data_IF_125197964096
#
_entry.id   IF_125197964096
#
_cell.length_a   1.000
_cell.length_b   1.000
_cell.length_c   1.000
_cell.angle_alpha   90.00
_cell.angle_beta   90.00
_cell.angle_gamma   90.00
#
_symmetry.space_group_name_H-M   'P 1'
#
loop_
_entity.id
_entity.type
_entity.pdbx_description
1 polymer ?
#
# COMPACT_ATOMS: atom_id res chain seq x y z
N UNK A 1 -21.70 -7.18 -72.20
CA UNK A 1 -22.49 -8.95 -72.03
C UNK A 1 -21.96 -9.47 -71.07
N UNK A 2 -20.63 -10.04 -71.48
CA UNK A 2 -19.28 -10.57 -71.32
C UNK A 2 -18.70 -10.06 -69.51
N UNK A 3 -18.49 -8.70 -69.86
CA UNK A 3 -18.42 -8.03 -68.96
C UNK A 3 -18.84 -7.32 -67.78
N UNK A 4 -19.96 -7.44 -68.05
CA UNK A 4 -21.03 -7.22 -67.11
C UNK A 4 -21.74 -8.32 -66.08
N UNK A 5 -21.65 -9.29 -66.84
CA UNK A 5 -21.88 -10.82 -65.83
C UNK A 5 -20.97 -11.19 -64.58
N UNK A 6 -19.40 -10.54 -65.23
CA UNK A 6 -18.58 -10.51 -64.55
C UNK A 6 -18.66 -9.65 -63.11
N UNK A 7 -18.63 -8.32 -63.56
CA UNK A 7 -18.99 -7.27 -62.45
C UNK A 7 -20.05 -7.63 -61.06
N UNK A 8 -21.13 -8.33 -61.80
CA UNK A 8 -22.01 -9.09 -61.22
C UNK A 8 -22.00 -9.88 -60.23
N UNK A 9 -21.02 -10.56 -60.42
CA UNK A 9 -20.31 -12.34 -60.27
C UNK A 9 -19.53 -11.74 -58.83
N UNK A 10 -18.93 -10.37 -58.94
CA UNK A 10 -17.86 -9.89 -58.21
C UNK A 10 -18.92 -9.38 -56.79
N UNK A 11 -19.77 -8.76 -57.19
CA UNK A 11 -20.53 -8.12 -56.48
C UNK A 11 -21.48 -9.01 -55.67
N UNK A 12 -21.77 -10.25 -55.84
CA UNK A 12 -22.77 -10.86 -54.93
C UNK A 12 -21.57 -11.39 -54.18
N UNK A 13 -20.37 -12.12 -54.87
CA UNK A 13 -19.47 -12.68 -53.97
C UNK A 13 -18.87 -11.62 -52.85
N UNK A 14 -18.77 -10.36 -53.12
CA UNK A 14 -18.62 -9.68 -51.99
C UNK A 14 -19.57 -8.91 -51.02
N UNK A 15 -21.26 -9.04 -51.46
CA UNK A 15 -22.00 -9.07 -50.63
C UNK A 15 -21.75 -10.60 -49.86
N UNK A 16 -21.91 -11.59 -50.20
CA UNK A 16 -21.82 -12.68 -49.04
C UNK A 16 -20.56 -12.85 -48.27
N UNK A 17 -19.65 -12.30 -48.85
CA UNK A 17 -18.25 -11.97 -48.03
C UNK A 17 -18.41 -10.97 -46.84
N UNK A 18 -19.00 -9.79 -47.22
CA UNK A 18 -19.56 -9.03 -46.34
C UNK A 18 -20.44 -9.66 -45.25
N UNK A 19 -21.33 -9.96 -45.68
CA UNK A 19 -22.09 -11.10 -44.58
C UNK A 19 -21.65 -12.09 -43.69
N UNK A 20 -20.98 -12.56 -44.34
CA UNK A 20 -19.54 -13.25 -43.47
C UNK A 20 -19.36 -12.69 -42.54
N UNK A 21 -18.56 -11.77 -42.92
CA UNK A 21 -17.67 -10.56 -41.86
C UNK A 21 -18.61 -10.41 -41.03
N UNK A 22 -19.83 -9.45 -41.24
CA UNK A 22 -20.88 -9.10 -40.75
C UNK A 22 -20.99 -9.94 -39.00
N UNK A 23 -21.53 -11.29 -39.38
CA UNK A 23 -21.88 -12.40 -38.46
C UNK A 23 -20.85 -12.96 -37.70
N UNK A 24 -19.55 -13.10 -38.51
CA UNK A 24 -18.04 -12.96 -37.73
C UNK A 24 -18.18 -12.41 -36.57
N UNK A 25 -18.04 -10.51 -37.21
CA UNK A 25 -17.68 -9.39 -36.54
C UNK A 25 -19.10 -9.61 -35.10
N UNK A 26 -20.30 -9.77 -35.38
CA UNK A 26 -20.92 -10.09 -34.11
C UNK A 26 -20.83 -10.99 -33.17
N UNK A 27 -20.44 -11.98 -34.10
CA UNK A 27 -20.44 -13.60 -32.87
C UNK A 27 -19.40 -13.43 -32.01
N UNK A 28 -18.20 -12.39 -32.50
CA UNK A 28 -16.98 -12.23 -31.51
C UNK A 28 -17.63 -10.99 -30.71
N UNK A 29 -17.95 -9.97 -31.16
CA UNK A 29 -18.58 -8.91 -30.23
C UNK A 29 -19.18 -9.29 -29.00
N UNK A 30 -20.42 -10.49 -29.46
CA UNK A 30 -20.95 -10.79 -28.26
C UNK A 30 -20.12 -11.45 -26.91
N UNK A 31 -19.07 -12.57 -27.60
CA UNK A 31 -17.96 -13.30 -26.91
C UNK A 31 -17.50 -12.31 -26.26
N UNK A 32 -16.95 -11.02 -26.78
CA UNK A 32 -16.31 -10.47 -25.99
C UNK A 32 -17.40 -9.39 -24.83
N UNK A 33 -18.62 -9.10 -25.16
CA UNK A 33 -19.25 -8.77 -23.83
C UNK A 33 -19.73 -10.06 -22.90
N UNK A 34 -19.79 -11.20 -23.33
CA UNK A 34 -20.40 -12.36 -22.31
C UNK A 34 -19.02 -12.31 -21.35
N UNK A 35 -17.49 -12.03 -22.31
CA UNK A 35 -16.16 -12.23 -21.44
C UNK A 35 -16.20 -10.79 -20.19
N UNK A 36 -16.34 -9.99 -20.70
CA UNK A 36 -16.72 -8.58 -20.29
C UNK A 36 -17.54 -8.73 -18.50
N UNK A 37 -19.09 -9.48 -18.92
CA UNK A 37 -19.86 -9.72 -17.73
C UNK A 37 -19.13 -10.60 -16.96
N UNK A 38 -18.73 -11.20 -17.41
CA UNK A 38 -17.79 -12.40 -16.18
C UNK A 38 -16.54 -12.05 -15.51
N UNK A 39 -15.90 -11.01 -16.52
CA UNK A 39 -14.44 -10.27 -16.05
C UNK A 39 -15.49 -9.60 -14.70
N UNK A 40 -16.42 -8.44 -15.28
CA UNK A 40 -16.84 -7.95 -13.58
C UNK A 40 -17.39 -8.46 -12.77
N UNK A 41 -18.24 -9.54 -12.85
CA UNK A 41 -18.39 -10.79 -11.43
C UNK A 41 -17.95 -10.87 -10.94
N UNK A 42 -16.77 -11.69 -11.48
CA UNK A 42 -15.79 -11.89 -10.51
C UNK A 42 -14.95 -10.87 -9.95
N UNK A 43 -14.46 -9.39 -10.22
CA UNK A 43 -14.34 -8.66 -9.98
C UNK A 43 -14.76 -8.25 -8.25
N UNK A 44 -16.75 -8.09 -8.66
CA UNK A 44 -17.57 -7.82 -7.54
C UNK A 44 -16.86 -9.19 -6.53
N UNK A 45 -17.28 -10.33 -6.47
CA UNK A 45 -17.00 -11.24 -5.73
C UNK A 45 -15.07 -11.08 -5.18
N UNK A 46 -14.28 -10.56 -5.68
CA UNK A 46 -13.24 -10.39 -4.71
C UNK A 46 -13.11 -8.94 -3.93
N UNK A 47 -14.17 -7.96 -4.77
CA UNK A 47 -14.28 -6.74 -3.87
C UNK A 47 -14.91 -7.00 -2.43
N UNK A 48 -16.18 -7.79 -2.83
CA UNK A 48 -16.66 -8.21 -1.42
C UNK A 48 -15.73 -9.45 -0.18
N UNK A 49 -14.91 -10.48 -1.26
CA UNK A 49 -14.04 -10.87 0.14
C UNK A 49 -12.70 -10.34 0.63
N UNK A 50 -12.22 -9.11 -0.32
CA UNK A 50 -11.62 -8.47 -0.03
C UNK A 50 -11.91 -7.93 1.08
N UNK A 51 -12.95 -7.53 1.46
CA UNK A 51 -13.69 -5.97 2.26
C UNK A 51 -14.12 -7.49 3.68
N UNK A 52 -14.32 -8.03 3.56
CA UNK A 52 -14.81 -9.25 4.25
C UNK A 52 -13.42 -9.34 4.93
N UNK A 53 -12.22 -9.66 4.05
CA UNK A 53 -10.84 -9.88 5.09
C UNK A 53 -10.34 -8.76 5.67
N UNK A 54 -10.41 -7.64 4.94
CA UNK A 54 -9.94 -6.47 5.92
C UNK A 54 -10.97 -6.04 6.82
N UNK A 55 -12.03 -6.87 7.16
CA UNK A 55 -12.75 -6.85 8.53
C UNK A 55 -12.48 -7.98 9.04
N UNK A 56 -12.47 -8.71 8.68
CA UNK A 56 -11.79 -10.22 9.81
C UNK A 56 -10.31 -9.48 10.18
N UNK A 57 -9.49 -8.82 9.32
CA UNK A 57 -8.51 -8.42 10.30
C UNK A 57 -8.63 -7.37 11.57
N UNK A 58 -9.71 -6.39 11.49
CA UNK A 58 -9.80 -5.46 12.09
C UNK A 58 -9.85 -5.94 13.73
N UNK A 59 -11.09 -7.48 13.18
CA UNK A 59 -12.14 -7.90 14.22
C UNK A 59 -10.21 -8.82 14.85
N UNK A 60 -9.73 -9.33 14.42
CA UNK A 60 -8.06 -10.31 14.92
C UNK A 60 -7.62 -9.02 15.87
N UNK A 61 -7.19 -7.67 14.95
CA UNK A 61 -6.45 -6.79 15.88
C UNK A 61 -6.82 -6.41 17.48
N UNK A 62 -8.58 -6.52 17.28
CA UNK A 62 -9.65 -6.51 18.30
C UNK A 62 -9.50 -7.08 19.43
N UNK A 63 -9.59 -8.87 18.98
CA UNK A 63 -9.31 -9.82 19.42
C UNK A 63 -8.18 -9.38 20.58
N UNK A 64 -7.41 -9.38 20.03
CA UNK A 64 -5.88 -9.20 20.68
C UNK A 64 -6.17 -8.36 21.57
N UNK A 65 -6.02 -7.11 21.73
CA UNK A 65 -6.41 -6.04 22.47
C UNK A 65 -7.42 -6.22 23.58
N UNK A 66 -8.61 -6.51 23.29
CA UNK A 66 -10.18 -6.74 23.76
C UNK A 66 -11.19 -7.80 23.69
N UNK A 67 -10.68 -9.16 24.01
CA UNK A 67 -11.26 -10.17 23.85
C UNK A 67 -12.86 -10.63 23.84
N UNK A 68 -13.42 -9.31 25.25
CA UNK A 68 -14.95 -9.59 25.03
C UNK A 68 -15.71 -9.07 24.34
N UNK A 69 -14.96 -8.03 23.11
CA UNK A 69 -15.98 -7.42 22.38
C UNK A 69 -15.43 -7.84 21.02
N UNK A 70 -15.02 -9.17 20.96
CA UNK A 70 -14.48 -9.64 19.77
C UNK A 70 -15.69 -10.70 19.09
N UNK A 71 -16.62 -11.65 19.90
CA UNK A 71 -17.26 -12.56 19.79
C UNK A 71 -18.68 -11.82 19.22
N UNK A 72 -19.12 -10.19 19.32
CA UNK A 72 -20.43 -9.87 19.13
C UNK A 72 -19.60 -9.01 17.71
N UNK A 73 -18.40 -8.44 17.28
CA UNK A 73 -17.88 -8.42 16.06
C UNK A 73 -18.12 -9.57 15.24
N UNK A 74 -17.75 -10.63 15.32
CA UNK A 74 -17.46 -11.39 14.72
C UNK A 74 -19.19 -11.70 14.05
N UNK A 75 -20.02 -12.07 14.82
CA UNK A 75 -21.48 -12.60 14.43
C UNK A 75 -21.71 -11.63 13.92
N UNK A 76 -21.32 -10.13 13.76
CA UNK A 76 -22.12 -8.98 13.12
C UNK A 76 -21.15 -9.25 11.40
N UNK A 77 -20.23 -9.82 11.48
CA UNK A 77 -19.69 -10.02 10.14
C UNK A 77 -20.40 -11.03 9.44
N UNK A 78 -20.66 -12.15 10.45
CA UNK A 78 -20.88 -13.43 9.89
C UNK A 78 -22.36 -13.33 9.31
N UNK A 79 -23.32 -12.06 9.74
CA UNK A 79 -24.35 -12.07 9.56
C UNK A 79 -24.36 -10.60 7.93
N UNK A 80 -23.49 -10.49 8.17
CA UNK A 80 -23.35 -9.11 7.11
C UNK A 80 -23.78 -9.97 5.91
N UNK A 81 -24.64 -9.09 5.17
CA UNK A 81 -25.58 -9.19 3.87
C UNK A 81 -24.91 -7.91 3.20
N UNK A 82 -24.24 -7.86 1.47
CA UNK A 82 -24.20 -7.05 0.72
C UNK A 82 -25.46 -6.99 0.14
N UNK A 83 -26.00 -5.47 0.13
CA UNK A 83 -26.79 -4.76 -0.37
C UNK A 83 -26.92 -3.70 -1.52
N UNK A 84 -27.85 -3.81 -2.30
CA UNK A 84 -27.51 -2.54 -3.38
C UNK A 84 -28.23 -1.59 -2.30
N UNK A 85 -27.44 0.01 -3.02
CA UNK A 85 -27.76 1.15 -2.18
C UNK A 85 -29.03 1.60 -2.34
N UNK A 86 -29.54 1.19 -3.77
CA UNK A 86 -30.68 1.98 -4.11
C UNK A 86 -32.07 1.42 -3.42
N UNK A 87 -32.04 0.31 -2.20
CA UNK A 87 -32.72 -0.63 -1.76
C UNK A 87 -33.04 0.29 -0.08
N UNK A 88 -31.64 0.56 0.32
CA UNK A 88 -31.34 1.48 1.78
C UNK A 88 -31.65 2.88 1.41
N UNK A 89 -30.85 3.76 0.49
CA UNK A 89 -30.77 5.17 0.65
C UNK A 89 -32.55 5.84 -0.33
N UNK A 90 -32.78 4.31 -1.75
CA UNK A 90 -33.43 5.29 -2.60
C UNK A 90 -33.12 6.61 -3.23
N UNK A 91 -33.34 7.34 -3.21
CA UNK A 91 -33.25 8.66 -4.55
C UNK A 91 -32.37 9.71 -4.18
N UNK A 92 -31.89 8.78 -2.62
CA UNK A 92 -30.58 9.53 -2.29
C UNK A 92 -29.22 8.82 -2.56
N UNK A 93 -29.23 7.62 -3.27
CA UNK A 93 -27.98 7.37 -3.62
C UNK A 93 -27.76 7.71 -5.12
N UNK A 94 -28.27 8.20 -5.45
CA UNK A 94 -27.61 8.89 -6.96
C UNK A 94 -26.42 9.75 -6.50
N UNK A 95 -26.71 10.89 -5.55
CA UNK A 95 -26.58 11.92 -5.01
C UNK A 95 -25.40 11.62 -4.39
N UNK A 96 -24.68 9.92 -2.98
CA UNK A 96 -24.20 9.96 -2.61
C UNK A 96 -22.94 9.43 -3.35
N UNK A 97 -23.54 8.54 -4.70
CA UNK A 97 -22.94 8.02 -5.46
C UNK A 97 -22.45 8.59 -6.09
N UNK A 98 -22.53 10.20 -6.73
CA UNK A 98 -21.64 11.38 -8.20
C UNK A 98 -20.47 12.06 -6.20
N UNK A 99 -21.31 12.49 -5.13
CA UNK A 99 -20.23 12.61 -4.20
C UNK A 99 -18.83 11.97 -4.08
N UNK A 100 -19.16 10.58 -3.88
CA UNK A 100 -18.07 9.68 -3.66
C UNK A 100 -17.01 9.24 -4.34
N UNK A 101 -17.98 9.90 -5.68
CA UNK A 101 -17.40 9.33 -7.00
C UNK A 101 -15.97 10.34 -7.39
N UNK A 102 -16.89 11.98 -6.89
CA UNK A 102 -16.24 13.02 -7.45
C UNK A 102 -15.09 12.98 -6.54
N UNK A 103 -15.24 12.81 -4.63
CA UNK A 103 -13.99 12.39 -4.36
C UNK A 103 -12.86 11.45 -4.20
N UNK A 104 -13.38 10.42 -5.12
CA UNK A 104 -12.26 9.51 -5.64
C UNK A 104 -11.42 10.36 -6.97
N UNK A 105 -12.26 10.64 -7.42
CA UNK A 105 -11.23 10.89 -8.87
C UNK A 105 -10.72 12.38 -8.60
N UNK A 106 -10.63 13.15 -7.24
CA UNK A 106 -10.51 14.26 -6.80
C UNK A 106 -8.90 14.13 -5.62
N UNK A 107 -8.22 13.20 -5.56
CA UNK A 107 -7.36 12.67 -4.70
C UNK A 107 -6.27 14.09 -3.61
N UNK A 108 -6.42 14.90 -4.55
CA UNK A 108 -5.93 16.25 -4.36
C UNK A 108 -6.85 16.70 -2.84
N UNK A 109 -8.04 16.66 -3.10
CA UNK A 109 -8.58 17.70 -2.27
C UNK A 109 -9.04 16.95 -0.84
N UNK A 110 -8.84 15.43 -1.25
CA UNK A 110 -8.84 14.42 0.01
C UNK A 110 -7.55 14.55 1.09
N UNK A 111 -6.30 14.68 -0.06
CA UNK A 111 -5.30 15.43 0.83
C UNK A 111 -5.46 16.61 1.32
N UNK A 112 -5.70 17.53 1.04
CA UNK A 112 -6.47 18.92 1.67
C UNK A 112 -7.37 18.99 2.82
N UNK A 113 -8.34 17.71 3.12
CA UNK A 113 -8.96 18.03 3.69
C UNK A 113 -8.76 16.96 5.29
N UNK A 114 -7.82 16.06 4.63
CA UNK A 114 -6.98 15.22 5.81
C UNK A 114 -5.93 16.04 6.58
N UNK A 115 -5.01 16.79 5.58
CA UNK A 115 -4.14 18.08 6.07
C UNK A 115 -4.77 18.96 6.95
N UNK A 116 -5.98 19.64 6.94
CA UNK A 116 -6.47 20.26 8.09
C UNK A 116 -7.34 19.82 8.91
N UNK A 117 -7.67 18.11 8.26
CA UNK A 117 -7.97 17.75 10.23
C UNK A 117 -6.76 17.71 11.37
N UNK A 118 -5.72 17.02 10.41
CA UNK A 118 -4.71 16.80 11.13
C UNK A 118 -4.23 18.28 11.51
N UNK A 119 -4.26 19.33 10.90
CA UNK A 119 -3.81 20.53 11.81
C UNK A 119 -5.10 21.06 13.18
N UNK A 120 -5.73 20.15 13.12
CA UNK A 120 -6.83 20.24 13.93
C UNK A 120 -6.59 19.09 15.33
N UNK A 121 -5.68 18.30 14.54
CA UNK A 121 -5.54 17.37 15.82
C UNK A 121 -6.62 16.00 16.14
N UNK A 122 -7.72 15.99 14.99
CA UNK A 122 -8.78 15.17 14.96
C UNK A 122 -8.25 13.61 14.87
N UNK A 123 -9.04 12.74 15.74
CA UNK A 123 -8.48 11.68 15.39
C UNK A 123 -9.60 10.51 14.13
N UNK A 124 -8.70 10.79 13.48
CA UNK A 124 -8.96 10.50 11.98
C UNK A 124 -8.48 8.89 11.18
N UNK A 125 -8.44 8.13 12.61
CA UNK A 125 -7.09 6.74 11.84
C UNK A 125 -8.72 6.10 11.64
N UNK A 126 -9.74 5.79 11.88
CA UNK A 126 -10.97 4.90 11.19
C UNK A 126 -11.52 5.73 9.90
N UNK A 127 -11.17 7.36 9.84
CA UNK A 127 -11.91 7.92 8.71
C UNK A 127 -10.96 7.53 7.71
N UNK A 128 -9.79 7.65 7.88
CA UNK A 128 -8.91 7.17 7.06
C UNK A 128 -8.32 5.72 6.42
N UNK A 129 -8.50 4.68 7.28
CA UNK A 129 -8.72 3.18 6.94
C UNK A 129 -10.26 2.95 5.82
N UNK A 130 -11.32 3.84 6.49
CA UNK A 130 -12.51 3.68 5.73
C UNK A 130 -11.98 4.40 4.58
N UNK A 131 -11.33 5.39 4.45
CA UNK A 131 -11.40 6.16 2.56
C UNK A 131 -10.76 4.65 2.05
N UNK A 132 -9.61 4.41 2.54
CA UNK A 132 -8.80 3.37 2.10
C UNK A 132 -9.39 2.48 1.66
N UNK A 133 -9.98 1.43 2.73
CA UNK A 133 -10.69 0.39 2.35
C UNK A 133 -12.17 0.34 1.18
N UNK A 134 -12.75 1.32 1.66
CA UNK A 134 -13.90 1.92 0.85
C UNK A 134 -13.71 2.70 0.16
N UNK A 135 -13.36 3.93 -0.63
CA UNK A 135 -13.03 4.73 -1.08
C UNK A 135 -12.14 4.24 -2.13
N UNK A 136 -11.05 3.47 -1.78
CA UNK A 136 -10.39 3.09 -2.69
C UNK A 136 -9.72 1.88 -3.08
N UNK A 137 -11.28 0.78 -1.89
CA UNK A 137 -10.75 -0.58 -2.19
C UNK A 137 -10.14 -1.22 -2.42
N UNK A 138 -9.39 -0.81 -1.08
CA UNK A 138 -7.67 -1.62 -0.24
C UNK A 138 -6.79 -1.52 -1.68
N UNK A 139 -6.51 -0.40 -3.05
CA UNK A 139 -5.67 -0.58 -3.91
C UNK A 139 -5.90 -1.99 -4.78
N UNK A 140 -6.82 -2.36 -5.17
CA UNK A 140 -6.73 -3.87 -5.56
C UNK A 140 -6.96 -3.81 -7.55
N UNK A 141 -7.71 -2.05 -7.79
CA UNK A 141 -7.20 -2.02 -8.87
C UNK A 141 -6.42 -0.65 -9.02
N UNK A 142 -5.38 -1.23 -10.29
CA UNK A 142 -3.97 -0.24 -10.17
C UNK A 142 -4.77 1.24 -10.19
N UNK A 143 -5.63 1.31 -11.03
CA UNK A 143 -6.79 2.92 -10.73
C UNK A 143 -6.54 3.55 -9.65
N UNK A 144 -7.43 2.63 -8.43
CA UNK A 144 -7.80 2.85 -7.04
C UNK A 144 -5.90 3.54 -6.30
N UNK A 145 -4.84 2.60 -6.79
CA UNK A 145 -3.39 2.76 -6.36
C UNK A 145 -3.09 3.86 -7.05
N UNK A 146 -3.05 4.02 -8.44
CA UNK A 146 -2.85 5.51 -8.52
C UNK A 146 -3.40 6.74 -8.16
N UNK A 147 -4.85 6.97 -7.83
CA UNK A 147 -5.32 7.77 -6.92
C UNK A 147 -4.61 8.19 -5.67
N UNK A 148 -4.46 6.62 -4.62
CA UNK A 148 -4.20 7.23 -3.52
C UNK A 148 -2.44 7.49 -3.35
N UNK A 149 -1.46 7.34 -4.31
CA UNK A 149 -0.04 7.29 -4.42
C UNK A 149 -0.12 9.09 -5.46
N UNK A 150 -1.02 9.39 -5.85
CA UNK A 150 -1.23 11.03 -5.90
C UNK A 150 -1.39 11.60 -4.93
N UNK A 151 -2.65 11.46 -3.91
CA UNK A 151 -2.76 11.60 -2.52
C UNK A 151 -2.27 11.58 -1.79
N UNK A 152 -1.16 10.46 -1.55
CA UNK A 152 -0.02 10.29 -0.80
C UNK A 152 1.18 11.87 -1.09
N UNK A 153 1.54 11.88 -2.67
CA UNK A 153 1.89 12.77 -2.91
C UNK A 153 1.99 14.34 -2.53
N UNK A 154 0.64 14.47 -2.91
CA UNK A 154 -0.29 16.14 -1.91
C UNK A 154 0.20 15.85 -1.06
N UNK A 155 -0.09 14.88 0.16
CA UNK A 155 0.19 14.69 1.51
C UNK A 155 2.09 15.40 2.27
N UNK A 156 2.79 14.74 0.82
CA UNK A 156 4.06 15.03 1.31
C UNK A 156 4.09 16.64 1.24
N UNK A 157 3.47 17.37 0.41
CA UNK A 157 3.78 18.81 0.36
C UNK A 157 2.63 19.48 1.46
N UNK A 158 1.44 19.03 2.10
CA UNK A 158 1.00 19.65 2.43
C UNK A 158 1.34 19.28 4.15
N UNK A 159 1.84 18.33 4.53
CA UNK A 159 2.27 17.90 5.68
C UNK A 159 3.41 17.53 6.50
N UNK A 160 4.39 17.55 4.90
CA UNK A 160 5.50 17.43 5.47
C UNK A 160 6.36 18.26 5.48
N UNK A 161 6.25 19.07 4.30
CA UNK A 161 6.98 20.35 4.00
C UNK A 161 6.57 21.61 4.88
N UNK A 162 4.96 21.60 5.21
CA UNK A 162 4.88 22.55 5.98
C UNK A 162 5.22 22.45 7.35
N UNK A 163 5.53 20.79 7.83
CA UNK A 163 5.97 20.92 9.44
C UNK A 163 6.71 21.84 9.53
N UNK A 164 6.96 22.52 11.04
CA UNK A 164 7.70 23.28 11.70
C UNK A 164 9.54 22.45 11.84
N UNK A 165 9.50 21.29 11.82
CA UNK A 165 10.63 20.66 11.81
C UNK A 165 10.54 19.24 10.81
N UNK A 166 10.65 19.51 9.45
CA UNK A 166 10.19 18.33 8.59
C UNK A 166 11.65 16.73 8.79
N UNK A 167 12.33 17.03 9.14
CA UNK A 167 13.14 16.15 10.03
C UNK A 167 13.18 15.37 11.33
N UNK A 168 12.24 15.75 11.48
CA UNK A 168 11.24 15.08 13.18
C UNK A 168 10.01 14.48 12.99
N UNK A 169 9.68 14.77 11.47
CA UNK A 169 8.20 14.42 11.20
C UNK A 169 7.31 13.05 11.95
N UNK A 170 8.78 11.54 11.13
CA UNK A 170 8.44 10.24 11.55
C UNK A 170 8.60 9.69 12.66
N UNK A 171 9.33 10.76 13.98
CA UNK A 171 9.72 10.35 14.91
C UNK A 171 8.44 11.37 16.16
N UNK A 172 7.58 12.15 15.30
CA UNK A 172 6.65 12.07 16.25
C UNK A 172 5.84 11.20 16.79
N UNK A 173 5.27 10.96 18.00
CA UNK A 173 4.18 10.57 18.67
C UNK A 173 2.90 9.97 18.21
N UNK A 174 3.25 11.51 17.13
CA UNK A 174 1.77 12.07 16.50
C UNK A 174 1.14 10.72 15.34
N UNK A 175 0.13 10.41 15.11
CA UNK A 175 -0.57 9.43 13.89
C UNK A 175 -0.88 10.54 12.96
N UNK A 176 -0.08 10.72 12.16
CA UNK A 176 -0.26 11.49 11.26
C UNK A 176 -1.38 11.00 10.19
N UNK A 177 -1.99 11.73 8.89
CA UNK A 177 -2.59 10.82 7.87
C UNK A 177 -1.69 10.25 6.72
N UNK A 178 -0.28 11.00 6.78
CA UNK A 178 0.67 10.11 5.84
C UNK A 178 1.03 9.08 6.32
N UNK A 179 1.24 9.06 7.38
CA UNK A 179 1.39 7.76 8.33
C UNK A 179 0.77 6.51 8.06
N UNK A 180 -0.47 6.66 8.46
CA UNK A 180 -1.44 5.78 8.70
C UNK A 180 -2.11 5.61 6.89
N UNK A 181 -1.81 6.19 6.23
CA UNK A 181 -2.47 5.93 4.53
C UNK A 181 -1.07 5.29 4.45
N UNK A 182 -0.06 5.07 4.43
CA UNK A 182 0.70 4.45 4.20
C UNK A 182 1.15 2.85 4.79
N UNK A 183 0.81 3.03 5.89
CA UNK A 183 1.32 1.67 6.52
C UNK A 183 -0.06 0.81 6.11
N UNK A 184 -1.60 1.22 5.84
CA UNK A 184 -2.22 0.42 5.40
C UNK A 184 -2.45 0.33 3.96
N UNK A 185 -1.84 0.88 3.40
CA UNK A 185 -1.72 0.92 1.79
C UNK A 185 -0.32 0.12 1.87
N UNK A 186 0.47 -0.70 2.59
CA UNK A 186 1.21 -1.54 2.62
C UNK A 186 0.61 -3.06 2.91
N UNK A 187 -0.26 -2.89 3.99
CA UNK A 187 -1.01 -4.11 4.43
C UNK A 187 -2.02 -4.64 3.34
N UNK A 188 -1.91 -3.29 2.38
CA UNK A 188 -3.22 -3.78 1.07
C UNK A 188 -2.35 -4.14 -0.35
N UNK A 189 -1.26 -3.71 -0.35
CA UNK A 189 -0.54 -3.99 -1.34
C UNK A 189 -0.09 -4.74 -1.69
N UNK A 190 -0.31 -6.50 -2.34
CA UNK A 190 -0.28 -7.64 -2.84
C UNK A 190 1.77 -7.77 -2.89
N UNK A 191 1.98 -6.89 -4.11
CA UNK A 191 3.40 -6.50 -4.20
C UNK A 191 4.16 -6.28 -2.98
N UNK A 192 3.76 -5.87 -2.26
CA UNK A 192 4.28 -5.32 -1.13
C UNK A 192 4.56 -6.83 0.18
N UNK A 193 3.66 -7.58 0.14
CA UNK A 193 3.91 -8.29 0.96
C UNK A 193 4.52 -9.38 0.05
N UNK A 194 4.54 -9.94 -1.15
CA UNK A 194 5.30 -10.59 -2.10
C UNK A 194 7.13 -10.45 -1.46
N UNK A 195 7.06 -8.81 -1.81
CA UNK A 195 8.92 -8.39 -1.74
C UNK A 195 9.43 -8.61 0.12
N UNK A 196 8.14 -8.55 1.13
CA UNK A 196 8.73 -9.15 2.40
C UNK A 196 8.46 -10.16 2.66
N UNK A 197 7.67 -10.93 2.31
CA UNK A 197 7.52 -12.85 2.04
C UNK A 197 9.40 -13.28 2.11
N UNK A 198 9.41 -12.55 0.29
CA UNK A 198 10.82 -12.73 -0.13
C UNK A 198 12.47 -12.61 0.34
N UNK A 199 12.05 -11.21 0.85
CA UNK A 199 12.78 -10.55 1.88
C UNK A 199 13.34 -11.42 3.36
N UNK A 200 12.40 -11.32 3.73
CA UNK A 200 11.92 -11.80 5.39
C UNK A 200 11.90 -12.86 6.12
N UNK A 201 11.27 -13.58 5.39
CA UNK A 201 10.85 -14.87 5.08
C UNK A 201 11.84 -15.90 6.09
N UNK A 202 13.30 -15.68 5.43
CA UNK A 202 14.21 -17.09 6.25
C UNK A 202 14.78 -16.27 7.42
N UNK A 203 15.18 -14.98 7.43
CA UNK A 203 15.77 -14.57 8.19
C UNK A 203 14.98 -14.33 9.76
N UNK A 204 13.50 -14.27 9.78
CA UNK A 204 12.61 -14.29 10.73
C UNK A 204 11.94 -15.82 10.45
N UNK A 205 12.21 -17.08 9.88
CA UNK A 205 12.25 -18.28 10.43
C UNK A 205 13.81 -18.64 11.14
N UNK A 206 14.59 -18.07 10.79
CA UNK A 206 16.03 -18.22 11.67
C UNK A 206 16.13 -17.44 13.57
N UNK A 207 15.25 -17.08 13.08
CA UNK A 207 14.99 -15.78 14.58
C UNK A 207 14.00 -16.70 15.08
N UNK A 208 13.35 -17.34 14.51
CA UNK A 208 11.92 -18.07 14.94
C UNK A 208 12.55 -19.45 16.06
N UNK A 209 13.52 -20.05 14.69
CA UNK A 209 13.81 -21.51 15.46
C UNK A 209 15.49 -21.43 16.64
N UNK A 210 15.49 -20.34 16.99
CA UNK A 210 16.67 -20.43 17.29
C UNK A 210 16.34 -19.55 19.28
N UNK A 211 15.59 -20.78 20.40
CA UNK A 211 15.62 -20.54 21.70
C UNK A 211 16.32 -19.47 22.56
N UNK A 212 17.20 -19.20 21.86
CA UNK A 212 18.34 -18.22 22.59
C UNK A 212 17.98 -16.86 22.32
N UNK A 213 18.88 -16.25 23.33
CA UNK A 213 18.76 -14.56 23.21
C UNK A 213 19.90 -14.15 22.15
N UNK A 214 19.73 -13.51 21.57
CA UNK A 214 20.07 -13.00 20.46
C UNK A 214 20.71 -11.82 20.63
N UNK A 215 21.08 -11.14 21.50
CA UNK A 215 21.89 -10.25 22.24
C UNK A 215 23.72 -9.94 21.64
N UNK A 216 24.04 -11.36 22.05
CA UNK A 216 26.01 -11.09 21.76
C UNK A 216 26.01 -11.05 19.35
N UNK A 217 24.75 -11.38 19.02
CA UNK A 217 24.90 -11.56 17.46
C UNK A 217 23.72 -10.21 16.77
N UNK A 218 22.90 -9.65 17.66
CA UNK A 218 22.06 -8.98 17.56
C UNK A 218 22.48 -8.10 15.68
N UNK A 219 23.54 -7.01 16.46
CA UNK A 219 24.26 -6.32 15.37
C UNK A 219 24.46 -6.94 13.90
N UNK A 220 25.10 -7.90 13.86
CA UNK A 220 25.09 -9.49 12.77
C UNK A 220 23.97 -9.59 12.45
N UNK A 221 23.02 -10.09 12.69
CA UNK A 221 21.61 -10.17 12.87
C UNK A 221 20.75 -9.32 11.89
N UNK A 222 21.04 -7.91 12.31
CA UNK A 222 20.33 -6.78 11.80
C UNK A 222 20.99 -6.79 10.18
N UNK A 223 22.25 -6.71 10.30
CA UNK A 223 22.76 -6.65 8.77
C UNK A 223 22.44 -7.82 7.84
N UNK A 224 22.44 -8.93 8.40
CA UNK A 224 21.60 -10.02 7.61
C UNK A 224 20.16 -9.26 7.17
N UNK A 225 19.20 -9.21 7.67
CA UNK A 225 17.91 -8.38 7.43
C UNK A 225 17.81 -7.64 6.47
N UNK A 226 18.86 -6.56 6.54
CA UNK A 226 18.95 -5.46 5.38
C UNK A 226 19.63 -6.00 3.86
N UNK A 227 20.39 -6.56 4.12
CA UNK A 227 21.08 -7.51 3.29
C UNK A 227 20.35 -8.24 2.34
N UNK A 228 19.48 -8.85 2.98
CA UNK A 228 18.46 -9.73 2.33
C UNK A 228 17.58 -8.91 1.87
N UNK A 229 16.87 -7.84 2.22
CA UNK A 229 16.23 -6.80 1.93
C UNK A 229 16.90 -6.33 0.04
N UNK A 230 18.30 -6.29 0.78
CA UNK A 230 18.50 -5.23 -1.01
C UNK A 230 18.89 -6.21 -1.73
N UNK A 231 19.42 -7.66 -1.37
CA UNK A 231 19.35 -8.82 -2.34
C UNK A 231 17.73 -9.02 -3.20
N UNK A 232 16.92 -8.66 -2.43
CA UNK A 232 15.40 -8.92 -3.00
C UNK A 232 14.95 -7.92 -3.86
N UNK A 233 15.45 -6.59 -3.99
CA UNK A 233 15.23 -5.28 -4.56
C UNK A 233 14.66 -5.29 -6.17
N UNK A 234 14.88 -6.30 -6.93
CA UNK A 234 14.44 -6.86 -8.16
C UNK A 234 12.93 -6.97 -7.83
N UNK A 235 12.48 -7.55 -6.73
CA UNK A 235 10.58 -7.76 -6.69
C UNK A 235 10.27 -6.40 -5.29
N UNK A 236 10.82 -5.39 -5.54
CA UNK A 236 10.02 -4.25 -4.85
C UNK A 236 9.61 -3.44 -5.29
N UNK A 237 8.04 -2.97 -4.77
CA UNK A 237 7.12 -3.00 -5.05
C UNK A 237 7.30 -1.28 -6.21
N UNK A 238 7.12 -1.41 -7.46
CA UNK A 238 7.51 -0.20 -8.52
C UNK A 238 6.69 1.12 -8.08
N UNK A 239 5.30 0.93 -7.61
CA UNK A 239 4.88 2.01 -7.02
C UNK A 239 4.88 2.66 -5.30
N UNK A 240 5.90 1.85 -4.56
CA UNK A 240 6.19 2.21 -3.01
C UNK A 240 7.68 2.78 -3.86
N UNK A 241 8.42 2.62 -4.82
CA UNK A 241 9.66 3.25 -5.15
C UNK A 241 9.57 4.49 -5.63
N UNK A 242 7.97 4.64 -6.16
CA UNK A 242 8.28 5.70 -6.93
C UNK A 242 7.58 6.98 -6.11
N UNK A 243 6.35 6.23 -4.89
CA UNK A 243 6.32 6.95 -3.84
C UNK A 243 7.69 7.64 -2.98
N UNK A 244 8.49 6.51 -2.54
CA UNK A 244 9.49 7.44 -1.99
C UNK A 244 10.45 7.95 -2.70
N UNK A 245 11.02 7.79 -4.20
CA UNK A 245 11.34 8.84 -4.67
C UNK A 245 10.68 10.13 -4.86
N UNK A 246 9.85 9.98 -4.79
CA UNK A 246 8.68 12.02 -4.80
C UNK A 246 8.67 12.15 -3.46
N UNK A 247 9.15 11.81 -2.29
CA UNK A 247 9.54 12.28 -1.25
C UNK A 247 10.63 12.34 -1.54
N UNK A 248 11.70 11.75 -1.67
CA UNK A 248 13.02 12.26 -1.74
C UNK A 248 12.87 13.81 -2.69
N UNK A 249 12.53 13.81 -3.85
CA UNK A 249 12.51 14.85 -4.38
C UNK A 249 11.96 16.13 -4.38
N UNK A 250 10.76 16.06 -3.59
CA UNK A 250 10.17 16.60 -3.10
C UNK A 250 10.81 17.12 -1.49
N UNK A 251 11.78 17.30 -0.78
CA UNK A 251 11.86 17.31 0.40
C UNK A 251 13.26 18.05 -0.01
N UNK A 252 14.27 17.23 -1.44
CA UNK A 252 15.48 18.37 -1.78
C UNK A 252 14.79 19.28 -2.63
N UNK A 253 14.10 19.39 -3.25
CA UNK A 253 13.83 20.35 -4.14
C UNK A 253 13.04 21.73 -3.80
N UNK A 254 11.84 21.37 -3.29
CA UNK A 254 10.85 22.23 -2.46
C UNK A 254 11.26 22.50 -1.09
N UNK A 255 11.86 21.43 -0.28
CA UNK A 255 11.88 21.46 0.93
C UNK A 255 13.67 22.26 1.46
N UNK A 256 14.24 22.40 0.59
CA UNK A 256 15.40 22.43 0.11
C UNK A 256 16.60 21.90 1.38
N UNK A 257 16.44 20.82 1.61
CA UNK A 257 17.17 19.73 2.59
C UNK A 257 18.12 19.09 1.69
N UNK A 258 18.93 19.00 2.63
CA UNK A 258 20.69 18.14 1.99
C UNK A 258 20.17 16.99 1.46
N UNK A 259 20.88 16.21 0.82
CA UNK A 259 21.11 14.95 0.61
C UNK A 259 20.91 14.06 1.61
N UNK A 260 21.95 13.92 2.42
CA UNK A 260 21.90 13.47 3.70
C UNK A 260 20.41 13.36 4.56
N UNK A 261 19.97 14.40 5.20
CA UNK A 261 18.75 14.53 5.49
C UNK A 261 17.75 13.79 4.66
N UNK A 262 17.87 14.42 3.34
CA UNK A 262 16.47 13.36 2.78
C UNK A 262 16.51 11.84 2.73
N UNK A 263 17.81 11.42 2.13
CA UNK A 263 18.03 10.03 2.75
C UNK A 263 17.53 9.15 4.09
N UNK A 264 17.65 10.19 4.84
CA UNK A 264 17.71 9.98 6.60
C UNK A 264 16.15 9.76 6.56
N UNK A 265 15.35 10.60 6.06
CA UNK A 265 13.79 10.42 5.83
C UNK A 265 13.68 9.47 5.45
N UNK A 266 13.65 9.41 4.28
CA UNK A 266 13.61 7.69 3.76
C UNK A 266 13.48 6.68 4.45
N UNK A 267 15.01 6.78 4.78
CA UNK A 267 15.57 5.43 5.50
C UNK A 267 14.24 5.39 6.78
N UNK A 268 13.69 6.69 7.78
CA UNK A 268 13.28 6.66 8.57
C UNK A 268 11.81 5.92 8.31
N UNK A 269 11.14 6.40 6.95
CA UNK A 269 10.06 5.63 6.11
C UNK A 269 9.51 4.26 6.22
N UNK A 270 11.07 3.91 5.46
CA UNK A 270 10.73 2.66 4.87
C UNK A 270 10.69 1.29 6.45
N UNK A 271 12.01 2.03 7.26
CA UNK A 271 12.22 0.68 8.43
C UNK A 271 11.08 1.05 9.34
N UNK A 272 10.56 2.11 9.81
CA UNK A 272 9.69 2.42 10.82
C UNK A 272 8.15 1.83 10.19
N UNK A 273 7.92 2.15 8.87
CA UNK A 273 6.40 1.88 8.33
C UNK A 273 6.41 0.45 7.58
N UNK A 274 7.30 0.06 7.11
CA UNK A 274 7.27 -1.05 6.14
C UNK A 274 8.59 -2.42 6.62
N UNK A 275 9.72 -2.45 7.11
CA UNK A 275 10.37 -3.29 7.36
C UNK A 275 10.16 -3.70 8.99
N UNK A 276 9.86 -2.85 9.91
CA UNK A 276 10.05 -3.24 11.64
C UNK A 276 8.17 -3.29 12.02
N UNK A 277 7.66 -2.91 11.20
CA UNK A 277 6.09 -3.49 11.73
C UNK A 277 6.30 -5.32 10.97
N UNK A 278 6.92 -5.29 9.95
CA UNK A 278 6.54 -6.83 9.50
C UNK A 278 7.45 -7.57 10.10
N UNK A 279 8.81 -7.38 10.33
CA UNK A 279 9.57 -7.96 11.78
C UNK A 279 8.71 -8.30 13.00
N UNK A 280 8.53 -7.46 13.65
CA UNK A 280 7.23 -7.87 14.35
C UNK A 280 6.41 -8.75 14.74
N UNK A 281 5.37 -8.23 13.23
CA UNK A 281 4.10 -8.61 13.11
C UNK A 281 4.23 -9.10 11.81
N UNK A 282 4.90 -10.23 11.44
CA UNK A 282 4.88 -11.15 10.14
C UNK A 282 3.24 -11.63 9.71
N UNK A 283 2.65 -11.57 10.25
CA UNK A 283 1.34 -12.39 10.29
C UNK A 283 0.92 -11.96 9.02
N UNK A 284 0.69 -10.55 9.36
CA UNK A 284 -0.55 -9.55 8.12
C UNK A 284 -0.23 -9.58 7.26
N UNK A 285 1.29 -9.51 7.13
CA UNK A 285 2.13 -9.35 5.71
C UNK A 285 2.28 -10.89 4.73
N UNK A 286 1.98 -11.86 5.52
CA UNK A 286 2.18 -13.34 4.96
C UNK A 286 3.17 -13.65 4.79
N UNK A 287 4.36 -13.55 5.63
CA UNK A 287 5.60 -14.17 6.22
C UNK A 287 5.60 -14.96 7.33
N UNK A 288 4.83 -15.42 8.19
CA UNK A 288 4.44 -16.64 8.68
C UNK A 288 2.49 -16.71 8.96
N UNK A 289 2.38 -18.22 8.84
CA UNK A 289 0.92 -18.04 9.23
C UNK A 289 0.66 -19.58 9.96
N UNK A 290 1.63 -20.45 9.91
CA UNK A 290 0.74 -21.34 10.98
C UNK A 290 1.97 -21.60 12.26
N UNK A 291 2.79 -20.72 13.29
CA UNK A 291 3.95 -21.24 13.64
C UNK A 291 3.04 -20.42 15.27
N UNK A 292 3.34 -21.30 16.28
CA UNK A 292 3.24 -20.52 17.52
C UNK A 292 4.66 -19.79 17.85
N UNK A 293 4.56 -18.52 17.95
CA UNK A 293 5.93 -17.81 18.10
C UNK A 293 5.97 -17.57 19.87
N UNK A 294 7.25 -17.76 20.25
CA UNK A 294 7.59 -18.19 21.02
C UNK A 294 7.74 -16.85 22.22
N UNK A 295 7.86 -16.41 23.35
CA UNK A 295 7.83 -15.25 24.01
C UNK A 295 9.70 -15.03 23.50
N UNK A 296 10.38 -15.84 24.11
CA UNK A 296 11.92 -15.33 23.43
C UNK A 296 12.03 -15.16 22.09
N UNK A 297 11.26 -15.59 21.15
CA UNK A 297 11.46 -15.74 19.35
C UNK A 297 10.93 -13.56 19.21
N UNK A 298 9.63 -13.61 20.06
CA UNK A 298 9.02 -11.92 20.07
C UNK A 298 9.43 -11.22 20.62
N UNK A 299 10.44 -10.92 22.20
CA UNK A 299 11.40 -10.25 22.43
C UNK A 299 12.83 -9.89 21.40
N UNK A 300 13.12 -11.39 20.35
CA UNK A 300 14.45 -11.16 19.44
C UNK A 300 13.94 -10.61 18.70
N UNK A 301 12.89 -10.65 17.89
CA UNK A 301 12.46 -9.61 16.67
C UNK A 301 12.04 -8.45 17.43
N UNK A 302 11.44 -7.94 18.75
CA UNK A 302 11.61 -6.91 18.62
C UNK A 302 12.73 -6.04 19.08
N UNK A 303 13.98 -6.89 19.19
CA UNK A 303 14.87 -6.21 20.00
C UNK A 303 15.97 -5.97 18.27
N UNK A 304 15.61 -6.59 17.32
CA UNK A 304 16.08 -6.74 16.11
C UNK A 304 15.31 -5.01 15.21
N UNK A 305 14.01 -5.26 15.12
CA UNK A 305 13.33 -4.05 14.87
C UNK A 305 13.67 -2.94 15.32
N UNK A 306 13.61 -2.88 17.23
CA UNK A 306 14.46 -1.16 18.19
C UNK A 306 15.83 -0.89 17.30
N UNK A 307 16.91 -1.95 16.98
CA UNK A 307 18.03 -1.51 16.72
C UNK A 307 18.25 -0.96 15.31
N UNK A 308 17.16 -1.93 14.51
CA UNK A 308 16.87 -1.13 12.92
C UNK A 308 16.40 0.72 12.89
N UNK A 309 15.47 0.45 13.67
CA UNK A 309 14.73 2.13 13.87
C UNK A 309 15.98 2.83 14.78
N UNK A 310 16.35 2.70 15.51
CA UNK A 310 17.70 3.67 16.29
C UNK A 310 18.71 3.93 15.53
N UNK A 311 19.02 2.66 14.35
CA UNK A 311 20.30 3.25 13.50
C UNK A 311 19.61 3.67 12.41
N UNK A 312 18.29 3.75 11.89
CA UNK A 312 17.49 4.08 10.94
C UNK A 312 17.33 5.71 10.69
N UNK A 313 17.50 6.15 11.88
CA UNK A 313 17.46 7.67 12.30
C UNK A 313 18.18 8.65 12.52
N UNK A 314 19.28 7.82 12.17
CA UNK A 314 21.03 8.60 11.71
C UNK A 314 21.61 7.76 11.21
N UNK A 315 21.58 6.95 10.07
CA UNK A 315 22.56 6.50 9.13
C UNK A 315 23.50 7.33 8.81
N UNK A 316 23.79 8.49 8.47
CA UNK A 316 25.14 9.48 8.27
C UNK A 316 25.30 10.50 9.26
N UNK A 317 24.85 9.91 10.53
CA UNK A 317 25.66 10.94 11.67
C UNK A 317 26.57 10.89 11.85
N UNK A 318 27.70 9.55 11.50
CA UNK A 318 28.62 9.24 11.86
C UNK A 318 30.03 9.98 11.21
N UNK A 319 30.06 11.02 12.75
CA UNK A 319 31.40 11.41 13.17
C UNK A 319 31.64 12.49 13.98
N UNK A 320 31.09 13.50 14.35
CA UNK A 320 30.59 14.73 14.75
C UNK A 320 30.56 14.65 16.61
N UNK A 321 29.94 13.32 17.00
CA UNK A 321 29.51 13.30 18.33
C UNK A 321 29.31 12.15 19.28
N UNK A 322 31.18 11.33 18.95
CA UNK A 322 30.92 10.19 19.73
C UNK A 322 31.98 11.27 21.28
N UNK A 323 30.47 11.52 21.54
CA UNK A 323 31.29 11.31 23.69
C UNK A 323 31.54 10.10 23.90
N UNK A 324 33.10 9.52 23.95
CA UNK A 324 32.92 7.49 23.83
C UNK A 324 32.64 7.87 25.91
N UNK A 325 31.34 6.79 25.78
CA UNK A 325 30.61 5.63 26.68
C UNK A 325 31.12 4.27 26.27
N UNK A 326 32.15 3.92 27.17
CA UNK A 326 32.52 2.93 27.33
C UNK A 326 31.81 1.12 27.28
N UNK A 327 30.45 1.36 26.73
CA UNK A 327 29.53 0.01 26.85
C UNK A 327 29.53 -0.29 24.86
N UNK A 328 30.33 0.22 23.82
CA UNK A 328 29.70 0.15 22.36
C UNK A 328 30.98 -0.84 21.79
N UNK A 329 31.63 -1.89 22.71
CA UNK A 329 32.16 -2.52 22.63
C UNK A 329 31.70 -4.27 21.84
N UNK A 330 30.35 -4.34 21.80
CA UNK A 330 29.77 -5.54 20.76
C UNK A 330 29.26 -4.87 19.80
N UNK A 331 30.06 -4.69 18.68
CA UNK A 331 29.43 -4.79 17.25
C UNK A 331 28.42 -3.81 16.93
N UNK A 332 29.08 -2.56 16.36
CA UNK A 332 27.92 -1.60 16.14
C UNK A 332 27.23 -2.45 14.90
N UNK A 333 26.00 -2.05 14.45
CA UNK A 333 25.45 -2.17 13.15
C UNK A 333 25.93 -1.41 12.26
N UNK A 334 26.40 -2.14 10.89
CA UNK A 334 27.08 -1.52 9.82
C UNK A 334 26.02 -0.60 9.29
N UNK A 335 26.42 0.45 9.57
CA UNK A 335 25.25 1.48 8.69
C UNK A 335 25.39 1.90 7.09
N UNK A 336 26.66 1.29 6.53
CA UNK A 336 26.86 1.07 5.01
C UNK A 336 25.66 0.23 4.27
N UNK A 337 25.29 -0.59 4.86
CA UNK A 337 24.01 -1.83 4.22
C UNK A 337 22.87 -0.81 4.51
N UNK A 338 23.00 -0.13 5.13
CA UNK A 338 21.05 0.99 5.54
C UNK A 338 21.24 2.03 4.24
N UNK A 339 22.90 2.24 4.32
CA UNK A 339 23.03 3.68 3.19
C UNK A 339 22.94 2.87 1.88
N UNK A 340 23.30 1.70 1.46
CA UNK A 340 23.54 0.55 0.04
C UNK A 340 22.24 0.59 -0.05
N UNK A 341 20.95 0.24 0.54
CA UNK A 341 19.95 0.18 0.41
C UNK A 341 19.03 1.01 0.32
N UNK A 342 19.08 2.25 0.38
CA UNK A 342 18.66 3.77 0.44
C UNK A 342 19.13 3.90 -1.07
N UNK A 343 20.34 3.96 -1.28
CA UNK A 343 20.81 4.58 -2.15
C UNK A 343 20.11 3.79 -3.84
N UNK A 344 20.51 2.11 -3.44
CA UNK A 344 19.78 1.35 -4.32
C UNK A 344 17.96 1.49 -4.79
N UNK A 345 17.61 1.80 -3.97
CA UNK A 345 16.10 2.31 -4.23
C UNK A 345 15.79 3.72 -4.59
N UNK A 346 17.01 4.59 -4.37
CA UNK A 346 16.71 6.07 -5.06
C UNK A 346 17.82 6.00 -6.01
N UNK A 347 18.19 5.03 -7.04
CA UNK A 347 19.38 5.10 -8.01
C UNK A 347 18.00 5.81 -9.10
N UNK A 348 18.34 6.54 -9.71
CA UNK A 348 17.55 7.59 -11.15
C UNK A 348 16.46 8.26 -10.28
N UNK A 349 16.53 8.42 -8.97
CA UNK A 349 14.92 9.37 -8.36
C UNK A 349 14.83 10.52 -9.87
N UNK A 350 16.26 10.84 -9.51
CA UNK A 350 15.39 12.50 -10.38
C UNK A 350 15.10 12.47 -12.05
N UNK A 351 15.27 11.26 -12.32
CA UNK A 351 14.33 10.72 -13.70
C UNK A 351 13.01 10.33 -13.69
N UNK A 352 12.38 10.46 -12.61
CA UNK A 352 11.09 9.41 -11.97
C UNK A 352 10.02 10.59 -12.42
N UNK A 353 9.10 9.85 -13.50
CA UNK A 353 8.09 10.94 -13.55
C UNK A 353 7.31 11.70 -12.49
N UNK A 354 6.80 12.42 -12.79
CA UNK A 354 5.98 13.58 -11.43
C UNK A 354 4.37 12.32 -11.39
N UNK A 355 3.70 11.61 -12.12
CA UNK A 355 2.64 10.96 -12.21
C UNK A 355 3.06 9.41 -12.05
N UNK A 356 2.33 8.60 -11.13
CA UNK A 356 2.72 7.17 -10.67
C UNK A 356 2.21 6.59 -12.29
N UNK A 357 3.00 5.57 -12.79
CA UNK A 357 2.61 5.11 -14.04
C UNK A 357 1.24 4.76 -14.48
N UNK A 358 0.52 4.79 -15.49
CA UNK A 358 -1.00 4.36 -16.17
C UNK A 358 -0.93 3.04 -16.09
N UNK A 359 -0.85 2.23 -15.44
CA UNK A 359 -1.63 0.73 -15.55
C UNK A 359 -3.14 0.78 -15.51
N UNK A 360 -3.80 1.15 -16.85
CA UNK A 360 -4.86 0.72 -16.62
C UNK A 360 -4.65 0.00 -17.84
N UNK A 361 -6.45 -1.06 -16.80
CA UNK A 361 -6.54 -1.96 -17.23
C UNK A 361 -8.03 -1.49 -18.25
N UNK A 362 -8.27 -1.40 -19.30
CA UNK A 362 -9.40 -0.63 -20.38
C UNK A 362 -10.62 -1.00 -20.22
N UNK A 363 -11.47 -0.93 -19.57
CA UNK A 363 -12.88 -1.50 -19.46
C UNK A 363 -13.31 -1.80 -18.21
N UNK A 364 -12.14 -1.91 -17.11
CA UNK A 364 -12.01 -2.56 -16.17
C UNK A 364 -11.90 -1.22 -14.85
N UNK A 365 -13.33 -0.61 -14.65
CA UNK A 365 -13.10 0.16 -13.56
C UNK A 365 -14.06 0.31 -12.09
N UNK A 366 -13.74 0.43 -11.14
CA UNK A 366 -14.59 0.17 -10.02
C UNK A 366 -16.27 1.06 -10.06
N UNK A 367 -17.23 0.68 -10.29
CA UNK A 367 -18.74 0.78 -9.93
C UNK A 367 -19.47 1.64 -8.98
N UNK A 368 -18.50 0.78 -8.15
CA UNK A 368 -19.52 0.66 -6.40
C UNK A 368 -18.29 0.56 -5.40
N UNK A 369 -19.15 1.28 -4.58
CA UNK A 369 -18.29 1.66 -2.77
C UNK A 369 -19.13 0.54 -2.04
N UNK A 370 -18.02 -0.38 -1.35
CA UNK A 370 -18.52 -1.03 -0.31
C UNK A 370 -18.40 -0.22 1.22
N UNK A 371 -19.78 -0.26 2.07
CA UNK A 371 -20.02 0.93 2.80
C UNK A 371 -20.78 0.50 3.80
N UNK A 372 -20.60 0.55 5.16
CA UNK A 372 -21.69 -0.02 6.13
C UNK A 372 -22.39 1.55 6.30
N UNK A 373 -24.03 1.47 6.55
CA UNK A 373 -24.11 2.70 6.94
C UNK A 373 -23.85 3.51 8.02
N UNK A 374 -23.47 2.67 9.44
CA UNK A 374 -22.39 3.72 10.14
C UNK A 374 -21.50 4.21 9.70
N UNK A 375 -20.18 3.78 8.50
CA UNK A 375 -19.15 4.22 8.69
C UNK A 375 -19.47 5.20 7.31
N UNK A 376 -20.76 5.13 6.27
CA UNK A 376 -21.37 6.74 5.46
C UNK A 376 -21.93 7.47 6.12
N UNK A 377 -22.36 7.42 7.19
CA UNK A 377 -22.37 8.92 8.53
C UNK A 377 -21.14 9.14 9.03
N UNK A 378 -20.35 8.46 9.12
CA UNK A 378 -19.09 8.77 9.47
C UNK A 378 -17.70 9.48 8.49
N UNK A 379 -18.10 9.44 7.20
CA UNK A 379 -17.75 9.85 6.17
C UNK A 379 -18.69 11.54 5.98
#
# INVERSE_FOLDING_TARGET
MAADTNVESRLWLLQERLKQERLFVNKEKTAINVLNSEVQATCEKLFHVSWITSQQWRNLGRLQAYPSKSSYATSLLDCARFMDAYNSLGYLESKYGEFLKGLRENPTLVASTLAFADSVNMDMKQVLRLILNSLYGNCLLPEDENHVLVLMKSLIELQILKSDKPQEFFRSPRNWSFTIIFSVLIESLFSAKLYLTAALHTQILQVLGNDSRIQAKLPYICTLFVQSLEEKLYCFPSSLRWLVCQLYNTLKTKGKMSDREAKSMVSELLFNYLVCPAIINPEPYGINSDMQVSKVARLNLQQISSLLCKKCASPWQGQLNQRYSSEDLFGSLDTHCISSFIDAILRGASNMPDFPAERTIPCLARSSVLITENELRAL
#
